data_IF_094520076291
#
_entry.id   IF_094520076291
#
_cell.length_a   1.000
_cell.length_b   1.000
_cell.length_c   1.000
_cell.angle_alpha   90.00
_cell.angle_beta   90.00
_cell.angle_gamma   90.00
#
_symmetry.space_group_name_H-M   'P 1'
#
loop_
_entity.id
_entity.type
_entity.pdbx_description
1 polymer ?
#
# COMPACT_ATOMS: atom_id res chain seq x y z
N UNK A 1 56.25 -46.60 12.38
CA UNK A 1 55.81 -45.00 11.61
C UNK A 1 54.39 -45.05 12.49
N UNK A 2 53.69 -45.47 13.79
CA UNK A 2 52.48 -45.53 14.46
C UNK A 2 51.66 -44.83 14.83
N UNK A 3 52.94 -43.81 15.71
CA UNK A 3 52.77 -42.97 16.83
C UNK A 3 52.27 -41.55 16.70
N UNK A 4 52.96 -41.01 15.31
CA UNK A 4 52.98 -39.79 15.01
C UNK A 4 51.71 -39.35 14.51
N UNK A 5 50.78 -40.50 13.80
CA UNK A 5 49.48 -40.56 12.74
C UNK A 5 48.50 -40.39 13.80
N UNK A 6 48.47 -40.74 14.66
CA UNK A 6 47.25 -40.80 16.12
C UNK A 6 47.56 -39.66 16.85
N UNK A 7 48.76 -39.20 16.81
CA UNK A 7 48.66 -37.28 17.50
C UNK A 7 47.78 -36.32 16.75
N UNK A 8 47.77 -36.47 15.16
CA UNK A 8 47.72 -35.79 13.78
C UNK A 8 46.29 -35.64 13.97
N UNK A 9 45.43 -37.14 14.13
CA UNK A 9 44.19 -37.53 13.80
C UNK A 9 44.07 -36.58 15.33
N UNK A 10 43.97 -36.72 16.61
CA UNK A 10 43.26 -36.32 17.64
C UNK A 10 43.54 -34.56 17.95
N UNK A 11 44.58 -34.40 17.26
CA UNK A 11 44.46 -32.80 17.21
C UNK A 11 43.59 -32.21 16.21
N UNK A 12 43.30 -32.88 14.79
CA UNK A 12 42.13 -32.42 14.02
C UNK A 12 40.99 -32.49 14.58
N UNK A 13 41.02 -34.07 15.13
CA UNK A 13 39.25 -33.35 15.74
C UNK A 13 38.72 -32.84 16.96
N UNK A 14 39.95 -32.26 17.51
CA UNK A 14 39.92 -31.32 18.47
C UNK A 14 39.89 -29.60 18.06
N UNK A 15 40.44 -29.59 16.79
CA UNK A 15 40.44 -28.24 16.32
C UNK A 15 39.01 -28.44 15.45
N UNK A 16 38.55 -29.73 15.44
CA UNK A 16 36.97 -29.35 14.55
C UNK A 16 36.30 -29.75 15.50
N UNK A 17 36.14 -29.62 17.02
CA UNK A 17 35.55 -29.49 17.55
C UNK A 17 35.21 -27.92 18.27
N UNK A 18 36.61 -27.21 18.44
CA UNK A 18 36.80 -25.94 18.82
C UNK A 18 35.92 -25.25 17.48
N UNK A 19 36.23 -25.52 16.31
CA UNK A 19 35.67 -24.69 15.01
C UNK A 19 34.08 -24.49 15.13
N UNK A 20 33.30 -26.17 15.59
CA UNK A 20 31.85 -26.48 15.56
C UNK A 20 31.60 -25.41 16.59
N UNK A 21 32.08 -25.57 18.21
CA UNK A 21 31.68 -24.79 19.17
C UNK A 21 31.52 -23.19 19.01
N UNK A 22 32.45 -22.51 18.02
CA UNK A 22 33.21 -21.12 17.34
C UNK A 22 31.92 -21.02 16.35
N UNK A 23 31.40 -21.80 15.95
CA UNK A 23 30.11 -21.43 14.83
C UNK A 23 28.89 -21.62 15.30
N UNK A 24 28.69 -22.02 16.77
CA UNK A 24 27.18 -21.72 17.64
C UNK A 24 27.25 -20.49 16.98
N UNK A 25 26.30 -19.68 16.10
CA UNK A 25 25.47 -18.75 15.74
C UNK A 25 25.19 -17.96 17.00
N UNK A 26 26.23 -16.68 16.85
CA UNK A 26 25.40 -15.57 17.16
C UNK A 26 24.22 -15.46 16.74
N UNK A 27 22.88 -15.79 17.53
CA UNK A 27 21.58 -15.63 17.39
C UNK A 27 21.89 -14.28 18.11
N UNK A 28 21.89 -13.29 17.54
CA UNK A 28 21.44 -11.87 17.82
C UNK A 28 20.29 -12.06 18.22
N UNK A 29 19.54 -12.17 19.79
CA UNK A 29 18.57 -12.05 20.10
C UNK A 29 17.48 -10.31 19.78
N UNK A 30 17.61 -10.45 18.55
CA UNK A 30 16.29 -9.22 18.69
C UNK A 30 15.37 -9.23 19.56
N UNK A 31 15.75 -8.74 20.63
CA UNK A 31 14.69 -8.48 21.59
C UNK A 31 13.48 -8.15 20.75
N UNK A 32 12.43 -8.92 21.04
CA UNK A 32 11.50 -8.22 20.93
C UNK A 32 11.20 -7.75 21.63
N UNK A 33 10.49 -6.45 20.98
CA UNK A 33 10.55 -4.90 21.32
C UNK A 33 9.60 -5.51 22.99
N UNK A 34 9.47 -5.05 24.25
CA UNK A 34 9.17 -5.25 25.39
C UNK A 34 7.92 -4.38 25.34
N UNK A 35 6.60 -4.20 24.25
CA UNK A 35 5.94 -3.52 24.44
C UNK A 35 4.32 -3.59 25.30
N UNK A 36 4.90 -4.25 26.71
CA UNK A 36 4.04 -4.36 27.45
C UNK A 36 3.61 -2.97 27.83
N UNK A 37 2.72 -2.37 26.70
CA UNK A 37 1.47 -1.95 27.71
C UNK A 37 0.23 -2.91 28.31
N UNK A 38 0.09 -3.00 28.94
CA UNK A 38 -0.92 -3.89 29.34
C UNK A 38 -2.60 -4.20 28.86
N UNK A 39 -2.18 -5.12 27.71
CA UNK A 39 -3.63 -5.77 27.20
C UNK A 39 -5.09 -5.01 28.57
N UNK A 40 -5.27 -3.58 27.95
CA UNK A 40 -6.78 -3.49 28.15
C UNK A 40 -7.48 -4.88 28.62
N UNK A 41 -7.97 -4.89 29.89
CA UNK A 41 -8.62 -5.84 29.55
C UNK A 41 -9.89 -6.44 29.37
N UNK A 42 -9.66 -7.28 28.11
CA UNK A 42 -10.54 -7.37 27.22
C UNK A 42 -11.74 -7.88 27.92
N UNK A 43 -13.15 -7.61 28.18
CA UNK A 43 -14.52 -8.22 28.33
C UNK A 43 -14.47 -9.73 27.06
N UNK A 44 -14.90 -10.88 27.94
CA UNK A 44 -15.44 -11.66 27.42
C UNK A 44 -15.87 -11.67 26.49
N UNK A 45 -17.35 -10.73 26.36
CA UNK A 45 -18.30 -10.02 25.80
C UNK A 45 -17.51 -9.57 24.61
N UNK A 46 -16.29 -9.05 24.87
CA UNK A 46 -15.97 -8.34 23.85
C UNK A 46 -15.01 -8.98 22.56
N UNK A 47 -14.25 -10.02 23.61
CA UNK A 47 -13.42 -11.23 22.83
C UNK A 47 -14.36 -11.97 22.06
N UNK A 48 -15.74 -12.71 22.44
CA UNK A 48 -16.85 -13.25 21.56
C UNK A 48 -17.13 -12.78 20.51
N UNK A 49 -17.44 -11.25 20.47
CA UNK A 49 -18.00 -10.26 19.47
C UNK A 49 -17.00 -10.57 18.37
N UNK A 50 -15.65 -9.96 18.62
CA UNK A 50 -14.56 -10.35 17.53
C UNK A 50 -14.40 -11.64 17.10
N UNK A 51 -14.31 -12.51 18.10
CA UNK A 51 -14.54 -13.66 17.00
C UNK A 51 -15.78 -14.28 15.90
N UNK A 52 -16.77 -13.89 17.02
CA UNK A 52 -17.88 -14.04 15.68
C UNK A 52 -17.81 -12.86 14.22
N UNK A 53 -17.24 -11.78 14.74
CA UNK A 53 -16.52 -11.04 13.26
C UNK A 53 -15.93 -11.67 12.31
N UNK A 54 -14.66 -11.94 12.95
CA UNK A 54 -13.57 -13.09 12.76
C UNK A 54 -14.20 -13.98 11.60
N UNK A 55 -15.14 -14.92 12.29
CA UNK A 55 -15.83 -15.99 11.56
C UNK A 55 -16.34 -15.69 10.22
N UNK A 56 -16.72 -14.46 10.28
CA UNK A 56 -17.46 -13.94 9.09
C UNK A 56 -16.48 -13.26 7.93
N UNK A 57 -15.46 -12.64 8.31
CA UNK A 57 -14.54 -11.58 7.46
C UNK A 57 -13.83 -12.45 6.65
N UNK A 58 -12.92 -13.84 7.80
CA UNK A 58 -12.05 -14.55 7.46
C UNK A 58 -13.09 -15.94 6.77
N UNK A 59 -12.64 -15.74 4.91
CA UNK A 59 -13.50 -16.71 4.41
C UNK A 59 -12.54 -17.92 4.45
N UNK A 60 -12.95 -19.22 4.24
CA UNK A 60 -12.83 -20.73 4.33
C UNK A 60 -11.85 -20.35 3.14
N UNK A 61 -10.35 -20.88 3.28
CA UNK A 61 -9.78 -21.27 2.24
C UNK A 61 -9.74 -22.18 1.80
N UNK A 62 -9.06 -22.60 0.67
CA UNK A 62 -9.28 -24.13 -0.08
C UNK A 62 -7.17 -24.59 -0.09
N UNK A 63 -6.42 -23.32 0.56
CA UNK A 63 -4.91 -23.69 0.34
C UNK A 63 -4.85 -22.09 1.87
N UNK A 64 -3.42 -22.27 2.27
CA UNK A 64 -2.99 -21.54 3.08
C UNK A 64 -1.88 -21.74 3.18
N UNK A 65 -1.04 -20.47 3.53
CA UNK A 65 0.60 -20.08 2.89
C UNK A 65 0.74 -19.43 4.31
N UNK A 66 1.69 -19.71 4.79
CA UNK A 66 2.42 -19.48 6.39
C UNK A 66 3.71 -18.61 5.38
N UNK A 67 3.76 -16.87 5.61
CA UNK A 67 4.52 -16.33 4.66
C UNK A 67 5.80 -16.54 6.03
N UNK A 68 7.01 -16.30 5.65
CA UNK A 68 8.40 -15.70 6.46
C UNK A 68 8.29 -14.78 7.49
N UNK A 69 7.33 -13.69 7.43
CA UNK A 69 7.04 -12.44 8.13
C UNK A 69 5.83 -13.18 8.96
N UNK A 70 5.74 -14.31 8.80
CA UNK A 70 4.39 -14.38 9.64
C UNK A 70 3.16 -13.75 9.33
N UNK A 71 2.94 -13.31 8.36
CA UNK A 71 1.38 -13.45 7.19
C UNK A 71 0.84 -14.95 7.11
N UNK A 72 -0.34 -14.72 7.14
CA UNK A 72 -1.13 -16.14 6.94
C UNK A 72 -2.09 -15.62 5.83
N UNK A 73 -1.67 -16.40 4.80
CA UNK A 73 -2.12 -15.99 3.23
C UNK A 73 -3.21 -16.87 2.66
N UNK A 74 -4.47 -16.88 3.11
CA UNK A 74 -5.45 -17.67 2.72
C UNK A 74 -6.22 -17.56 1.18
N UNK A 75 -5.84 -19.11 0.41
CA UNK A 75 -6.35 -19.08 -1.06
C UNK A 75 -7.81 -19.46 -0.90
N UNK A 76 -8.46 -18.09 -1.27
CA UNK A 76 -10.47 -17.98 -1.12
C UNK A 76 -11.07 -18.33 -2.54
N UNK A 77 -11.69 -19.66 -2.92
CA UNK A 77 -12.45 -18.85 -3.82
C UNK A 77 -12.74 -17.84 -4.32
N UNK A 78 -12.75 -17.61 -5.71
CA UNK A 78 -13.09 -15.89 -6.34
C UNK A 78 -14.62 -15.56 -5.94
N UNK A 79 -15.41 -16.69 -6.23
CA UNK A 79 -16.75 -16.55 -5.97
C UNK A 79 -17.38 -15.94 -3.77
N UNK A 80 -16.31 -16.65 -3.52
CA UNK A 80 -16.30 -16.71 -1.73
C UNK A 80 -16.09 -15.43 -1.06
N UNK A 81 -14.78 -14.62 -1.98
CA UNK A 81 -14.23 -13.81 -1.92
C UNK A 81 -15.03 -12.28 -0.76
N UNK A 82 -14.72 -11.46 0.02
CA UNK A 82 -15.13 -10.91 0.87
C UNK A 82 -15.58 -9.69 0.44
N UNK A 83 -15.39 -9.39 -0.83
CA UNK A 83 -16.17 -7.98 -2.05
C UNK A 83 -17.58 -8.48 -2.35
N UNK A 84 -17.63 -10.01 -2.26
CA UNK A 84 -19.58 -10.24 -2.71
C UNK A 84 -20.27 -10.17 -1.38
N UNK A 85 -19.80 -10.28 -0.25
CA UNK A 85 -21.19 -9.59 1.03
C UNK A 85 -21.46 -8.57 0.89
N UNK A 86 -21.13 -7.29 0.05
CA UNK A 86 -21.26 -5.91 -0.26
C UNK A 86 -22.79 -5.66 -0.32
N UNK A 87 -23.87 -4.98 0.28
CA UNK A 87 -25.23 -5.22 -0.74
C UNK A 87 -25.52 -5.26 -1.94
N UNK A 88 -24.63 -4.14 -2.24
CA UNK A 88 -24.64 -3.54 -3.70
C UNK A 88 -24.11 -4.88 -4.61
N UNK A 89 -22.97 -6.11 -4.03
CA UNK A 89 -22.24 -6.74 -5.17
C UNK A 89 -23.11 -7.93 -4.49
N UNK A 90 -24.19 -8.43 -4.06
CA UNK A 90 -24.65 -9.99 -3.37
C UNK A 90 -24.52 -10.86 -5.05
N UNK A 91 -25.33 -10.35 -6.44
CA UNK A 91 -25.36 -10.92 -7.27
C UNK A 91 -24.45 -10.14 -8.68
N UNK A 92 -23.03 -10.06 -8.08
CA UNK A 92 -22.42 -9.09 -8.94
C UNK A 92 -21.69 -10.40 -9.62
N UNK A 93 -21.85 -10.21 -10.89
CA UNK A 93 -20.83 -11.37 -11.79
C UNK A 93 -19.27 -10.92 -12.09
N UNK A 94 -18.54 -11.50 -11.56
CA UNK A 94 -17.16 -11.25 -11.80
C UNK A 94 -16.84 -11.15 -13.22
N UNK A 95 -16.44 -9.94 -13.60
CA UNK A 95 -15.89 -9.40 -14.37
C UNK A 95 -15.03 -10.57 -15.21
N UNK A 96 -14.48 -11.16 -16.35
CA UNK A 96 -13.46 -11.32 -16.91
C UNK A 96 -12.49 -10.13 -16.96
N UNK A 97 -11.27 -10.18 -17.21
CA UNK A 97 -10.14 -9.36 -17.77
C UNK A 97 -10.26 -8.68 -18.95
N UNK A 98 -10.08 -7.24 -18.90
CA UNK A 98 -10.88 -6.52 -20.39
C UNK A 98 -9.63 -6.99 -21.46
N UNK A 99 -10.33 -6.74 -22.50
CA UNK A 99 -9.32 -6.98 -23.72
C UNK A 99 -8.49 -6.21 -24.10
N UNK A 100 -8.57 -4.77 -23.34
CA UNK A 100 -7.73 -3.85 -23.80
C UNK A 100 -7.42 -2.72 -22.79
N UNK A 101 -6.14 -2.51 -22.12
CA UNK A 101 -5.57 -2.09 -21.54
C UNK A 101 -4.92 -0.59 -22.05
N UNK A 102 -5.10 0.50 -21.24
CA UNK A 102 -4.76 1.52 -21.25
C UNK A 102 -3.36 1.52 -22.33
N UNK A 103 -3.35 2.10 -23.66
CA UNK A 103 -1.73 2.29 -24.69
C UNK A 103 -1.35 3.53 -24.43
N UNK A 104 -0.27 3.55 -24.62
CA UNK A 104 0.82 5.09 -25.02
C UNK A 104 0.24 5.21 -26.12
N UNK A 105 0.09 6.72 -26.36
CA UNK A 105 -0.18 7.14 -27.45
C UNK A 105 0.77 7.49 -28.53
N UNK A 106 0.84 6.71 -29.57
CA UNK A 106 1.72 6.94 -30.79
C UNK A 106 2.76 5.63 -30.60
N UNK A 107 2.58 4.46 -29.86
CA UNK A 107 3.60 3.32 -29.90
C UNK A 107 2.37 1.78 -31.05
N UNK A 108 3.21 1.92 -32.11
CA UNK A 108 3.08 0.72 -32.86
C UNK A 108 3.17 -0.51 -31.78
N UNK A 109 1.94 -1.43 -32.16
CA UNK A 109 1.82 -3.22 -31.49
C UNK A 109 3.23 -3.95 -31.39
N UNK A 110 4.52 -3.49 -31.60
CA UNK A 110 5.61 -3.93 -32.06
C UNK A 110 6.78 -4.15 -31.23
N UNK A 111 6.33 -4.11 -29.63
CA UNK A 111 7.03 -4.28 -28.67
C UNK A 111 6.16 -5.68 -28.36
N UNK A 112 7.13 -6.70 -28.90
CA UNK A 112 7.03 -8.14 -28.07
C UNK A 112 6.84 -8.18 -26.67
N UNK A 113 5.41 -7.95 -25.76
CA UNK A 113 5.32 -8.51 -24.52
C UNK A 113 6.26 -9.62 -23.88
N UNK A 114 7.40 -9.13 -23.51
CA UNK A 114 8.40 -9.86 -22.71
C UNK A 114 7.37 -10.02 -21.77
N UNK A 115 6.64 -11.27 -21.23
CA UNK A 115 6.66 -11.46 -20.10
C UNK A 115 7.99 -11.42 -18.98
N UNK A 116 8.05 -9.98 -19.15
CA UNK A 116 8.76 -10.12 -17.68
C UNK A 116 8.01 -10.27 -16.76
N UNK A 117 7.78 -11.39 -16.32
CA UNK A 117 7.12 -12.21 -15.24
C UNK A 117 7.88 -11.42 -14.06
N UNK A 118 7.20 -10.85 -13.27
CA UNK A 118 7.89 -10.20 -11.98
C UNK A 118 8.85 -11.51 -11.21
N UNK A 119 9.61 -11.43 -11.53
CA UNK A 119 10.64 -12.58 -11.39
C UNK A 119 11.77 -12.56 -10.15
N UNK A 120 11.44 -11.06 -9.64
CA UNK A 120 11.12 -10.36 -8.45
C UNK A 120 10.43 -10.82 -7.17
N UNK A 121 10.82 -12.24 -6.21
CA UNK A 121 9.61 -12.15 -5.92
C UNK A 121 8.64 -11.11 -5.08
N UNK A 122 7.87 -9.97 -5.48
CA UNK A 122 7.61 -8.73 -4.80
C UNK A 122 7.01 -8.66 -3.49
N UNK A 123 6.37 -9.76 -2.93
CA UNK A 123 5.69 -10.06 -1.64
C UNK A 123 6.47 -11.15 -0.61
N UNK A 124 6.54 -10.95 0.36
CA UNK A 124 7.51 -11.98 1.47
C UNK A 124 6.62 -13.09 1.13
N UNK A 125 5.61 -13.55 1.39
CA UNK A 125 5.05 -14.83 1.35
C UNK A 125 5.34 -15.82 -0.48
N UNK A 126 5.89 -15.06 -1.31
CA UNK A 126 6.85 -16.12 -2.67
C UNK A 126 7.75 -16.35 -2.16
N UNK A 127 8.33 -15.86 -1.04
CA UNK A 127 9.84 -16.63 -1.35
C UNK A 127 9.97 -18.10 -1.01
N UNK A 128 9.19 -18.57 -1.27
CA UNK A 128 9.13 -20.09 -0.64
C UNK A 128 8.62 -20.90 -2.00
N UNK A 129 8.55 -19.87 -3.67
CA UNK A 129 8.03 -20.50 -4.83
C UNK A 129 6.05 -20.49 -4.24
N UNK A 130 5.59 -20.55 -2.99
CA UNK A 130 4.25 -20.72 -2.85
C UNK A 130 3.32 -19.97 -3.34
N UNK A 131 2.43 -20.03 -4.70
CA UNK A 131 1.05 -19.84 -5.12
C UNK A 131 0.02 -20.20 -4.75
N UNK A 132 -0.83 -19.29 -4.87
CA UNK A 132 -2.38 -19.94 -5.05
C UNK A 132 -3.01 -20.74 -6.11
N UNK A 133 -4.04 -21.65 -5.71
CA UNK A 133 -3.95 -22.19 -7.26
C UNK A 133 -4.82 -21.30 -8.02
N UNK A 134 -5.33 -21.62 -9.34
CA UNK A 134 -6.19 -21.27 -9.89
C UNK A 134 -7.53 -21.37 -9.76
N UNK A 135 -8.05 -20.62 -10.10
CA UNK A 135 -9.65 -19.98 -9.45
C UNK A 135 -9.81 -19.47 -7.71
N UNK A 136 -8.95 -19.31 -6.70
CA UNK A 136 -8.55 -18.41 -6.15
C UNK A 136 -8.19 -16.94 -6.03
N UNK A 137 -8.34 -16.40 -4.74
CA UNK A 137 -7.70 -15.37 -4.82
C UNK A 137 -6.95 -15.17 -3.11
N UNK A 138 -5.44 -14.52 -3.03
CA UNK A 138 -4.95 -14.75 -1.78
C UNK A 138 -5.49 -13.76 -0.99
N UNK A 139 -5.54 -13.77 0.43
CA UNK A 139 -6.40 -13.24 1.50
C UNK A 139 -5.42 -13.22 2.37
N UNK A 140 -4.90 -11.89 2.84
CA UNK A 140 -4.15 -11.87 4.04
C UNK A 140 -5.24 -12.44 5.63
N UNK A 141 -5.01 -13.51 6.02
CA UNK A 141 -5.98 -13.20 7.33
C UNK A 141 -6.05 -12.37 8.53
N UNK A 142 -7.54 -12.19 9.10
CA UNK A 142 -7.30 -11.15 10.16
C UNK A 142 -7.08 -11.94 11.49
N UNK A 143 -6.63 -11.33 12.22
CA UNK A 143 -6.12 -12.01 13.51
C UNK A 143 -7.20 -10.93 14.61
N UNK A 144 -7.03 -11.37 16.18
CA UNK A 144 -8.11 -10.75 16.85
C UNK A 144 -7.01 -9.94 17.32
N UNK A 145 -5.78 -9.74 17.26
CA UNK A 145 -5.29 -8.30 17.60
C UNK A 145 -4.70 -7.40 16.24
N UNK A 146 -5.49 -7.98 14.98
CA UNK A 146 -6.25 -6.70 14.37
C UNK A 146 -7.15 -5.69 14.44
N UNK A 147 -7.87 -6.54 14.93
CA UNK A 147 -9.30 -6.17 15.14
C UNK A 147 -9.15 -5.35 16.88
N UNK A 148 -8.27 -5.71 17.24
CA UNK A 148 -7.99 -5.28 18.67
C UNK A 148 -7.40 -3.85 18.64
N UNK A 149 -6.80 -3.73 17.60
CA UNK A 149 -5.89 -2.18 17.47
C UNK A 149 -7.09 -1.46 16.80
N UNK A 150 -8.46 -1.58 16.17
CA UNK A 150 -9.07 -0.54 15.88
C UNK A 150 -9.81 -0.34 16.88
N UNK A 151 -10.72 0.56 16.75
CA UNK A 151 -11.37 1.54 17.60
C UNK A 151 -12.78 0.63 18.10
N UNK A 152 -13.47 0.20 17.68
CA UNK A 152 -14.66 -0.44 17.33
C UNK A 152 -14.79 -1.43 16.34
N UNK A 153 -15.45 -2.69 16.07
CA UNK A 153 -16.00 -3.17 15.13
C UNK A 153 -16.63 -2.75 14.16
N UNK A 154 -17.02 -1.65 14.00
CA UNK A 154 -17.45 -0.40 13.04
C UNK A 154 -16.65 0.19 12.01
N UNK A 155 -16.06 0.70 13.24
CA UNK A 155 -14.17 1.42 12.78
C UNK A 155 -13.11 -0.07 11.98
N UNK A 156 -13.14 -0.90 11.78
CA UNK A 156 -12.47 -2.17 11.70
C UNK A 156 -12.39 -1.75 10.09
N UNK A 157 -10.96 -1.35 9.19
CA UNK A 157 -11.14 -1.44 8.08
C UNK A 157 -11.53 -0.05 7.70
N UNK A 158 -12.04 0.66 8.03
CA UNK A 158 -12.41 2.08 7.62
C UNK A 158 -10.82 3.50 8.19
N UNK A 159 -11.24 4.66 7.18
CA UNK A 159 -10.63 5.77 7.65
C UNK A 159 -11.34 6.60 8.13
N UNK A 160 -10.94 7.49 9.50
CA UNK A 160 -12.09 8.08 10.19
C UNK A 160 -11.90 9.42 9.58
N UNK A 161 -12.71 9.90 9.21
CA UNK A 161 -12.96 11.40 8.98
C UNK A 161 -12.89 12.23 10.63
N UNK A 162 -11.90 12.93 10.72
CA UNK A 162 -12.18 13.80 12.31
C UNK A 162 -13.26 14.88 11.70
N UNK A 163 -14.34 14.80 12.20
CA UNK A 163 -15.50 15.48 12.14
C UNK A 163 -14.96 16.91 12.66
N UNK A 164 -14.49 18.26 12.28
CA UNK A 164 -14.62 19.22 12.47
C UNK A 164 -15.56 19.95 11.82
N UNK A 165 -16.45 21.04 12.78
CA UNK A 165 -17.22 21.49 12.63
C UNK A 165 -17.32 22.68 11.60
N UNK A 166 -15.91 22.78 11.13
CA UNK A 166 -16.18 24.53 10.63
C UNK A 166 -14.76 24.30 9.85
N UNK A 167 -15.43 23.88 8.47
CA UNK A 167 -14.73 23.86 7.00
C UNK A 167 -15.73 24.53 6.07
N UNK A 168 -15.43 25.93 5.35
CA UNK A 168 -15.79 26.57 4.59
C UNK A 168 -14.88 26.64 3.49
N UNK A 169 -14.24 25.95 3.02
CA UNK A 169 -13.08 26.23 1.83
C UNK A 169 -13.06 25.12 0.81
N UNK A 170 -12.93 26.29 -0.43
CA UNK A 170 -13.21 25.01 -1.91
C UNK A 170 -11.88 25.03 -2.31
N UNK A 171 -10.49 24.48 -1.39
CA UNK A 171 -9.16 24.86 -1.99
C UNK A 171 -8.56 23.43 -1.44
N UNK A 172 -7.78 22.94 -1.94
CA UNK A 172 -7.03 21.38 -1.87
C UNK A 172 -6.24 22.41 -0.30
N UNK A 173 -6.39 21.44 0.70
CA UNK A 173 -6.28 21.93 1.99
C UNK A 173 -4.96 22.20 2.48
N UNK A 174 -4.28 23.63 2.36
CA UNK A 174 -3.04 24.64 2.73
C UNK A 174 -3.28 24.62 4.71
N UNK A 175 -3.97 23.46 5.28
CA UNK A 175 -3.58 23.84 6.45
C UNK A 175 -3.60 22.62 7.30
N UNK A 176 -2.67 21.74 7.14
CA UNK A 176 -2.76 20.17 8.00
C UNK A 176 -3.69 19.92 9.01
N UNK A 177 -4.74 19.02 8.55
CA UNK A 177 -6.32 18.91 9.29
C UNK A 177 -5.87 17.70 9.72
N UNK A 178 -6.35 17.85 11.30
CA UNK A 178 -6.26 16.52 11.97
C UNK A 178 -4.87 15.72 12.42
N UNK A 179 -3.87 15.96 12.13
CA UNK A 179 -2.71 15.34 11.91
C UNK A 179 -1.93 14.99 10.53
N UNK A 180 -2.83 15.01 9.85
CA UNK A 180 -2.51 14.38 8.30
C UNK A 180 -1.47 15.47 7.67
N UNK A 181 -0.74 15.07 7.14
CA UNK A 181 0.91 16.44 6.20
C UNK A 181 0.98 15.40 5.35
N UNK A 182 1.31 16.29 3.92
CA UNK A 182 1.04 15.68 2.44
C UNK A 182 2.19 16.59 1.86
N UNK A 183 2.86 15.28 0.85
CA UNK A 183 3.80 15.97 -0.14
C UNK A 183 3.35 15.44 -1.48
N UNK A 184 2.68 16.16 -2.06
CA UNK A 184 1.55 15.61 -3.46
C UNK A 184 1.57 16.99 -4.67
N UNK A 185 1.78 15.91 -5.81
CA UNK A 185 1.22 16.79 -6.71
C UNK A 185 0.04 16.06 -7.32
N UNK A 186 -0.60 16.93 -7.98
CA UNK A 186 -2.16 16.67 -8.64
C UNK A 186 -2.01 17.18 -10.51
N UNK A 187 -3.35 16.69 -10.65
CA UNK A 187 -3.38 17.74 -12.26
C UNK A 187 -4.41 18.35 -11.75
N UNK A 188 -4.22 20.03 -12.17
CA UNK A 188 -5.01 20.87 -12.37
C UNK A 188 -6.41 21.01 -13.47
N UNK A 189 -7.17 20.93 -12.93
CA UNK A 189 -8.74 20.14 -13.69
C UNK A 189 -9.10 21.10 -14.49
N UNK A 190 -9.80 20.46 -16.10
CA UNK A 190 -11.08 20.30 -16.16
C UNK A 190 -11.65 19.31 -17.15
N UNK A 191 -10.51 18.47 -17.22
CA UNK A 191 -10.90 17.46 -18.43
C UNK A 191 -11.10 16.30 -17.75
N UNK A 192 -11.95 15.77 -18.09
CA UNK A 192 -12.43 14.02 -17.95
C UNK A 192 -11.09 13.26 -17.87
N UNK A 193 -11.44 12.30 -16.47
CA UNK A 193 -9.98 11.56 -16.50
C UNK A 193 -10.52 10.26 -16.28
N UNK A 194 -10.11 8.90 -17.01
CA UNK A 194 -10.37 8.06 -16.94
C UNK A 194 -9.38 6.59 -16.31
N UNK A 195 -8.23 7.24 -15.37
CA UNK A 195 -7.35 6.40 -14.74
C UNK A 195 -6.02 7.46 -14.43
N UNK A 196 -5.28 6.75 -14.02
CA UNK A 196 -4.27 7.00 -13.69
C UNK A 196 -3.01 5.82 -13.84
N UNK A 197 -1.33 6.43 -14.09
CA UNK A 197 -0.25 5.31 -14.24
C UNK A 197 0.49 6.31 -13.42
N UNK A 198 1.18 5.61 -12.52
CA UNK A 198 2.79 5.94 -12.34
C UNK A 198 3.78 5.07 -11.44
N UNK A 199 4.79 5.15 -11.47
CA UNK A 199 6.15 4.18 -11.20
C UNK A 199 6.33 4.57 -9.31
N UNK A 200 6.49 4.35 -8.72
CA UNK A 200 6.47 4.75 -7.14
C UNK A 200 7.38 3.83 -6.62
N UNK A 201 8.91 4.30 -5.97
CA UNK A 201 9.60 3.31 -4.94
C UNK A 201 9.19 3.43 -3.83
N UNK A 202 9.52 2.15 -3.45
CA UNK A 202 9.18 1.43 -1.82
C UNK A 202 10.26 1.61 -0.70
N UNK A 203 9.76 2.41 0.27
CA UNK A 203 10.58 2.58 1.71
C UNK A 203 10.48 1.99 3.16
N UNK A 204 11.17 1.53 3.56
CA UNK A 204 10.75 1.30 5.33
C UNK A 204 10.92 2.86 6.19
N UNK A 205 10.13 3.52 5.74
CA UNK A 205 9.86 4.89 6.89
C UNK A 205 9.72 4.28 8.65
N UNK A 206 10.38 5.02 8.91
CA UNK A 206 10.13 4.60 10.47
C UNK A 206 9.06 6.16 10.80
N UNK A 207 8.41 5.20 11.89
CA UNK A 207 7.17 5.27 12.47
C UNK A 207 7.29 6.02 14.31
N UNK A 208 7.03 7.13 14.21
CA UNK A 208 7.35 7.12 16.13
C UNK A 208 5.82 6.95 16.52
N UNK A 209 4.58 6.77 16.49
CA UNK A 209 3.92 6.10 17.32
C UNK A 209 2.55 5.19 16.61
N UNK A 210 2.05 4.03 17.19
CA UNK A 210 1.91 3.02 16.72
C UNK A 210 0.02 3.40 15.88
N UNK A 211 -0.42 4.83 16.63
CA UNK A 211 -1.33 5.09 15.31
C UNK A 211 -1.13 6.53 14.37
N UNK A 212 0.20 6.21 14.15
CA UNK A 212 0.71 7.09 12.67
C UNK A 212 0.75 6.30 11.29
N UNK A 213 0.95 6.97 10.84
CA UNK A 213 1.50 5.98 9.19
C UNK A 213 1.99 7.12 8.21
N UNK A 214 2.64 6.14 7.29
CA UNK A 214 3.24 6.64 6.49
C UNK A 214 2.93 5.68 4.69
N UNK A 215 2.50 6.90 4.13
CA UNK A 215 2.25 6.17 2.58
C UNK A 215 2.45 7.06 1.16
N UNK A 216 2.60 5.93 0.47
CA UNK A 216 2.66 6.62 -0.84
C UNK A 216 1.77 6.02 -2.02
N UNK A 217 0.65 7.09 -2.38
CA UNK A 217 0.10 6.65 -3.44
C UNK A 217 -0.20 7.37 -4.44
N UNK A 218 -1.04 6.81 -5.40
CA UNK A 218 -2.26 7.14 -6.06
C UNK A 218 -4.01 7.71 -5.74
N UNK A 219 -4.17 8.25 -6.16
CA UNK A 219 -5.79 8.73 -5.76
C UNK A 219 -6.24 9.10 -6.86
N UNK A 220 -7.46 8.75 -6.91
CA UNK A 220 -8.69 9.14 -8.40
C UNK A 220 -9.71 9.35 -7.69
N UNK A 221 -10.53 10.61 -7.87
CA UNK A 221 -11.08 11.50 -6.82
C UNK A 221 -12.04 12.67 -7.73
N UNK A 222 -13.17 12.02 -7.48
CA UNK A 222 -14.18 13.08 -7.80
C UNK A 222 -15.43 13.53 -7.10
N UNK A 223 -15.98 14.64 -7.65
CA UNK A 223 -16.74 15.09 -6.38
C UNK A 223 -16.40 16.26 -5.89
N UNK A 224 -17.16 17.05 -4.39
CA UNK A 224 -16.52 17.91 -3.31
C UNK A 224 -15.63 17.00 -2.57
N UNK A 225 -14.62 18.08 -1.95
CA UNK A 225 -13.84 17.89 -0.69
C UNK A 225 -14.90 18.58 0.31
N UNK A 226 -15.67 19.55 0.32
CA UNK A 226 -16.72 19.67 1.05
C UNK A 226 -17.73 18.87 1.00
N UNK A 227 -18.23 18.45 2.05
CA UNK A 227 -19.31 18.36 2.46
C UNK A 227 -19.41 16.20 2.05
N UNK A 228 -20.47 15.57 1.56
CA UNK A 228 -20.38 13.90 1.14
C UNK A 228 -19.94 13.15 0.50
N UNK A 229 -19.49 14.33 -0.43
CA UNK A 229 -19.73 14.16 -2.31
C UNK A 229 -18.57 13.89 -2.33
N UNK A 230 -17.88 13.44 -2.18
CA UNK A 230 -16.34 12.99 -2.42
C UNK A 230 -16.31 11.57 -2.92
N UNK A 231 -15.83 10.87 -3.87
CA UNK A 231 -15.47 9.32 -4.04
C UNK A 231 -13.85 9.78 -4.24
N UNK A 232 -13.38 8.66 -3.91
CA UNK A 232 -12.00 8.08 -3.77
C UNK A 232 -11.73 7.16 -4.27
N UNK A 233 -10.67 6.48 -5.40
CA UNK A 233 -9.95 5.01 -5.40
C UNK A 233 -8.56 5.21 -5.28
N UNK A 234 -7.90 4.92 -4.20
CA UNK A 234 -6.54 4.38 -3.70
C UNK A 234 -5.78 3.34 -3.75
N UNK A 235 -4.64 3.21 -4.12
CA UNK A 235 -3.71 2.55 -4.30
C UNK A 235 -2.28 2.98 -3.94
N UNK A 236 -1.77 2.30 -3.60
CA UNK A 236 -0.21 2.31 -3.20
C UNK A 236 0.70 1.28 -2.39
N UNK A 237 2.28 2.21 -1.80
CA UNK A 237 2.46 1.02 -0.20
C UNK A 237 2.11 1.64 0.81
N UNK A 238 2.11 1.63 2.05
CA UNK A 238 2.25 2.08 3.37
C UNK A 238 2.53 0.96 4.56
N UNK A 239 3.24 2.23 5.03
CA UNK A 239 3.18 1.55 6.67
C UNK A 239 2.38 2.47 7.83
N UNK A 240 1.34 1.30 8.06
CA UNK A 240 0.36 1.01 9.15
C UNK A 240 0.55 -0.10 10.55
N UNK A 241 1.22 0.94 11.34
CA UNK A 241 0.97 -0.27 12.68
C UNK A 241 -0.16 -0.96 13.11
N UNK A 242 -0.58 0.29 13.49
CA UNK A 242 -2.18 0.44 13.83
C UNK A 242 -2.96 -0.64 13.45
N UNK A 243 -2.70 -0.69 11.28
CA UNK A 243 -3.44 -1.72 10.46
C UNK A 243 -3.12 -2.63 10.65
N UNK A 244 -1.82 -2.65 10.53
CA UNK A 244 -0.98 -4.50 10.36
C UNK A 244 -0.51 -4.48 11.39
N UNK A 245 -0.03 -4.26 12.73
CA UNK A 245 0.88 -4.66 13.58
C UNK A 245 2.34 -5.07 13.49
N UNK A 246 2.83 -4.28 12.27
CA UNK A 246 4.14 -4.05 12.57
C UNK A 246 4.50 -2.84 11.27
N UNK A 247 5.90 -2.37 11.36
CA UNK A 247 6.38 -1.41 10.77
C UNK A 247 6.59 -1.98 8.98
N UNK A 248 6.04 -3.23 8.08
CA UNK A 248 6.65 -3.51 7.38
C UNK A 248 5.76 -2.36 6.33
N UNK A 249 6.59 -2.14 4.94
CA UNK A 249 5.69 -1.33 3.76
C UNK A 249 4.71 -2.98 3.24
N UNK A 250 3.85 -2.49 3.30
CA UNK A 250 2.52 -3.35 2.47
C UNK A 250 1.44 -2.56 1.19
N UNK A 251 1.72 -3.23 0.26
CA UNK A 251 0.93 -3.07 -0.58
C UNK A 251 -0.04 -2.44 -0.46
N UNK A 252 -1.59 -1.66 -0.50
CA UNK A 252 -2.90 -0.93 0.11
C UNK A 252 -3.38 -0.59 -0.96
N UNK A 253 -4.41 -0.77 -0.72
CA UNK A 253 -6.13 0.11 -1.49
C UNK A 253 -7.07 0.42 -0.47
N UNK A 254 -7.59 1.78 -1.14
CA UNK A 254 -8.44 2.08 -0.38
C UNK A 254 -9.60 2.34 -1.23
N UNK A 255 -11.16 2.82 -0.97
CA UNK A 255 -12.05 3.54 -1.76
C UNK A 255 -12.97 4.36 -0.24
N UNK A 256 -13.73 4.78 -0.89
CA UNK A 256 -14.80 5.43 -0.34
C UNK A 256 -15.97 6.26 -1.58
N UNK A 257 -17.14 6.09 -1.11
CA UNK A 257 -18.18 7.34 -2.21
C UNK A 257 -18.93 8.59 -1.34
N UNK A 258 -18.09 8.68 -0.06
CA UNK A 258 -18.86 9.49 1.09
C UNK A 258 -17.65 10.34 1.98
N UNK A 259 -16.59 10.78 1.33
CA UNK A 259 -15.58 11.69 1.97
C UNK A 259 -15.53 10.84 3.14
N UNK A 260 -14.94 9.79 3.44
CA UNK A 260 -14.74 8.83 4.41
C UNK A 260 -15.46 8.95 5.57
N UNK A 261 -17.23 9.00 5.17
CA UNK A 261 -17.88 9.05 6.48
C UNK A 261 -18.56 7.85 7.46
N UNK A 262 -19.17 7.09 6.06
CA UNK A 262 -20.22 5.83 6.62
C UNK A 262 -19.03 4.76 5.32
N UNK A 263 -19.02 4.96 4.28
CA UNK A 263 -18.41 4.00 3.52
C UNK A 263 -16.90 3.42 2.97
N UNK A 264 -16.75 3.28 2.63
CA UNK A 264 -15.27 3.20 2.44
C UNK A 264 -14.15 1.50 3.00
N UNK A 265 -13.07 1.24 2.83
CA UNK A 265 -12.89 0.05 2.92
C UNK A 265 -11.36 -0.21 2.71
N UNK A 266 -10.70 -0.15 3.56
CA UNK A 266 -9.15 -0.83 3.66
C UNK A 266 -8.92 -2.31 2.86
N UNK A 267 -8.05 -2.55 2.10
CA UNK A 267 -7.68 -3.92 1.47
C UNK A 267 -9.00 -4.53 1.24
N UNK A 268 -9.18 -5.84 1.65
CA UNK A 268 -10.43 -6.86 2.04
C UNK A 268 -10.72 -6.90 3.03
N UNK A 269 -10.81 -5.88 3.75
CA UNK A 269 -11.00 -6.43 5.67
C UNK A 269 -12.33 -5.87 5.36
N UNK A 270 -13.27 -5.12 4.46
CA UNK A 270 -14.41 -5.42 4.46
C UNK A 270 -14.71 -5.32 2.67
N UNK A 271 -16.18 -5.27 2.67
CA UNK A 271 -16.12 -5.66 1.39
C UNK A 271 -16.04 -4.47 0.09
N UNK A 272 -16.11 -4.72 -1.30
CA UNK A 272 -16.21 -3.41 -2.34
C UNK A 272 -14.93 -3.68 -3.67
N UNK A 273 -13.85 -4.21 -2.75
CA UNK A 273 -13.00 -4.32 -4.42
C UNK A 273 -13.19 -5.59 -4.63
N UNK A 274 -12.93 -6.00 -5.66
CA UNK A 274 -13.62 -7.47 -6.30
C UNK A 274 -11.30 -7.81 -6.86
N UNK A 275 -10.90 -9.04 -5.80
CA UNK A 275 -9.73 -9.28 -6.77
C UNK A 275 -10.14 -10.53 -7.22
N UNK A 276 -9.31 -10.73 -8.46
CA UNK A 276 -9.07 -11.59 -9.40
C UNK A 276 -7.88 -12.35 -10.11
N UNK A 277 -7.17 -12.06 -9.19
CA UNK A 277 -5.55 -12.47 -8.95
C UNK A 277 -5.15 -13.76 -8.54
N UNK A 278 -4.53 -13.88 -8.76
CA UNK A 278 -4.02 -15.26 -7.62
C UNK A 278 -2.76 -15.02 -7.34
N UNK A 279 -1.97 -14.44 -7.34
CA UNK A 279 -0.70 -13.87 -7.90
C UNK A 279 -0.19 -12.63 -6.88
N UNK A 280 -1.28 -12.37 -6.14
CA UNK A 280 -0.97 -11.17 -5.47
C UNK A 280 -2.38 -10.62 -4.30
N UNK A 281 -0.95 -10.87 -3.02
CA UNK A 281 -2.14 -10.48 -1.76
C UNK A 281 -2.27 -9.10 -1.88
N UNK A 282 -3.43 -8.19 -1.18
CA UNK A 282 -3.37 -6.85 -0.85
C UNK A 282 -3.11 -7.15 0.50
N UNK A 283 -2.65 -5.90 1.13
CA UNK A 283 -2.37 -6.33 2.47
C UNK A 283 -0.92 -6.61 2.55
N UNK A 284 -0.55 -7.84 1.81
CA UNK A 284 1.01 -7.91 2.50
C UNK A 284 1.83 -7.52 2.09
N UNK A 285 3.38 -8.09 2.69
CA UNK A 285 4.53 -6.91 2.80
C UNK A 285 5.09 -7.11 1.28
N UNK A 286 5.79 -6.13 0.94
CA UNK A 286 6.26 -5.72 -0.57
C UNK A 286 7.74 -6.38 0.20
N UNK A 287 8.59 -6.50 -0.86
CA UNK A 287 10.25 -7.20 -0.62
C UNK A 287 10.50 -8.01 -2.29
N UNK A 288 11.56 -7.28 -2.65
CA UNK A 288 13.02 -6.00 -1.50
C UNK A 288 12.74 -4.77 -1.59
N UNK A 289 12.93 -4.01 -0.59
CA UNK A 289 12.75 -2.10 -0.41
C UNK A 289 14.06 -1.42 -1.02
N UNK A 290 13.66 -0.34 -1.36
CA UNK A 290 14.87 0.31 -1.61
C UNK A 290 16.00 0.95 -0.64
N UNK A 291 16.78 1.57 -0.95
CA UNK A 291 17.93 1.47 0.67
C UNK A 291 18.95 2.51 -0.08
N UNK A 292 19.36 3.59 1.17
CA UNK A 292 19.93 4.61 0.98
C UNK A 292 21.41 4.46 -0.08
N UNK A 293 21.34 5.35 -0.92
CA UNK A 293 22.44 5.59 -1.94
C UNK A 293 22.86 4.30 -2.77
N UNK A 294 21.68 2.98 -2.32
CA UNK A 294 21.82 1.70 -2.82
C UNK A 294 20.74 1.43 -4.31
N UNK A 295 20.18 -0.07 -3.91
CA UNK A 295 19.87 -0.67 -4.79
C UNK A 295 17.86 0.01 -4.75
N UNK A 296 17.65 0.42 -5.96
CA UNK A 296 16.06 1.04 -5.43
C UNK A 296 15.03 0.11 -6.39
N UNK A 297 13.98 -0.18 -5.73
CA UNK A 297 12.60 -0.77 -5.72
C UNK A 297 11.49 0.14 -5.78
N UNK A 298 10.88 -0.66 -7.00
CA UNK A 298 9.63 0.39 -7.39
C UNK A 298 8.59 -0.64 -7.94
N UNK A 299 6.97 -0.04 -7.55
CA UNK A 299 6.23 -0.61 -8.29
C UNK A 299 5.39 0.09 -8.91
N UNK A 300 4.71 -0.32 -10.30
CA UNK A 300 3.93 0.78 -11.09
C UNK A 300 2.71 0.01 -11.08
N UNK A 301 1.61 1.17 -10.56
CA UNK A 301 0.52 0.91 -10.50
C UNK A 301 -0.32 1.66 -11.57
N UNK A 302 -1.52 1.42 -11.89
CA UNK A 302 -2.55 1.60 -12.86
C UNK A 302 -3.71 1.57 -12.63
N UNK A 303 -4.33 2.44 -12.46
CA UNK A 303 -5.89 2.53 -11.99
C UNK A 303 -6.87 2.97 -13.45
N UNK A 304 -7.73 2.12 -14.21
CA UNK A 304 -8.41 2.95 -14.86
C UNK A 304 -9.99 2.23 -14.80
N UNK A 305 -10.80 3.19 -15.63
CA UNK A 305 -12.14 3.14 -15.68
C UNK A 305 -12.35 2.31 -16.75
N UNK A 306 -13.05 0.98 -17.14
CA UNK A 306 -13.26 -0.02 -18.36
C UNK A 306 -14.11 1.06 -18.97
N UNK A 307 -13.88 1.22 -20.32
CA UNK A 307 -15.04 2.10 -21.08
C UNK A 307 -16.13 1.11 -21.26
N UNK A 308 -15.60 -0.21 -21.02
CA UNK A 308 -17.07 -1.31 -21.93
C UNK A 308 -18.36 -1.68 -20.60
N UNK A 309 -17.28 -1.92 -19.56
CA UNK A 309 -17.96 -2.05 -17.94
C UNK A 309 -18.13 -1.32 -17.16
N UNK A 310 -17.65 -0.10 -17.22
CA UNK A 310 -17.17 0.91 -16.19
C UNK A 310 -16.87 0.62 -14.68
N UNK A 311 -16.07 -0.44 -14.88
CA UNK A 311 -15.48 -1.13 -13.43
C UNK A 311 -14.22 -0.47 -13.33
N UNK A 312 -13.83 -0.05 -12.34
CA UNK A 312 -12.38 0.55 -12.55
C UNK A 312 -11.37 -0.71 -11.78
N UNK A 313 -10.94 -1.18 -12.78
CA UNK A 313 -9.75 -1.61 -12.92
C UNK A 313 -7.84 -1.63 -11.72
N UNK A 314 -7.11 -2.49 -11.71
CA UNK A 314 -5.98 -1.84 -10.84
C UNK A 314 -5.50 -3.09 -11.33
N UNK A 315 -4.37 -2.64 -12.15
CA UNK A 315 -2.80 -3.56 -12.29
C UNK A 315 -1.97 -2.92 -11.60
N UNK A 316 -0.93 -4.22 -11.63
CA UNK A 316 0.90 -4.06 -10.61
C UNK A 316 1.44 -4.16 -11.42
N UNK A 317 2.62 -3.58 -11.89
CA UNK A 317 3.87 -3.95 -12.83
C UNK A 317 2.94 -3.71 -14.63
N UNK A 318 3.81 -4.62 -15.26
CA UNK A 318 3.37 -4.11 -16.69
C UNK A 318 2.12 -4.67 -16.96
N UNK A 319 1.61 -5.92 -16.51
CA UNK A 319 0.40 -6.69 -17.39
C UNK A 319 -0.23 -7.67 -16.08
N UNK A 320 0.31 -7.11 -15.21
CA UNK A 320 -0.48 -7.55 -13.77
C UNK A 320 -1.99 -7.46 -12.92
N UNK A 321 -3.28 -7.71 -13.83
CA UNK A 321 -4.51 -7.13 -13.33
C UNK A 321 -4.71 -8.05 -12.21
N UNK A 322 -4.67 -7.21 -10.53
CA UNK A 322 -5.18 -7.21 -9.58
C UNK A 322 -6.86 -7.55 -9.41
N UNK A 323 -7.20 -6.26 -9.93
CA UNK A 323 -8.75 -6.90 -9.49
C UNK A 323 -9.46 -5.14 -9.63
N UNK A 324 -10.65 -4.92 -9.29
CA UNK A 324 -11.32 -3.71 -9.92
C UNK A 324 -12.50 -3.00 -8.25
N UNK A 325 -12.71 -2.01 -8.73
CA UNK A 325 -13.67 -1.43 -7.73
C UNK A 325 -15.33 -1.56 -8.91
N UNK A 326 -16.23 -2.20 -8.50
CA UNK A 326 -17.47 -2.13 -9.21
C UNK A 326 -17.93 -1.02 -9.36
N UNK A 327 -18.82 -0.30 -10.51
CA UNK A 327 -18.95 1.33 -10.82
C UNK A 327 -20.27 1.40 -10.07
N UNK A 328 -20.60 0.35 -9.35
CA UNK A 328 -22.25 0.45 -8.53
C UNK A 328 -21.76 1.24 -7.00
N UNK A 329 -20.55 0.82 -7.05
CA UNK A 329 -19.89 1.23 -5.52
C UNK A 329 -19.95 3.15 -5.56
N UNK A 330 -19.98 3.77 -6.51
CA UNK A 330 -19.44 4.76 -6.71
C UNK A 330 -20.92 5.76 -7.46
N UNK A 331 -20.70 7.64 -6.70
CA UNK A 331 -21.98 8.13 -7.50
C UNK A 331 -21.10 9.09 -8.56
N UNK A 332 -19.88 9.35 -8.34
CA UNK A 332 -19.06 10.78 -9.25
C UNK A 332 -18.16 9.99 -9.83
N UNK A 333 -17.86 8.52 -9.33
CA UNK A 333 -16.51 7.70 -10.21
C UNK A 333 -17.17 6.75 -10.70
N UNK A 334 -18.72 7.01 -11.10
CA UNK A 334 -19.44 5.69 -11.90
C UNK A 334 -18.77 6.42 -13.43
N UNK A 335 -18.65 7.96 -13.81
CA UNK A 335 -19.04 8.58 -14.58
C UNK A 335 -17.77 8.54 -15.15
N UNK A 336 -16.56 9.74 -14.02
CA UNK A 336 -15.06 10.02 -14.47
C UNK A 336 -14.52 10.43 -13.21
N UNK A 337 -13.20 10.79 -12.98
CA UNK A 337 -12.43 11.37 -12.24
C UNK A 337 -12.57 12.62 -12.98
N UNK A 338 -12.22 13.94 -11.57
CA UNK A 338 -11.79 15.15 -11.64
C UNK A 338 -10.67 15.35 -11.84
N UNK A 339 -10.06 14.72 -10.71
CA UNK A 339 -8.66 15.24 -10.41
C UNK A 339 -7.84 13.55 -9.80
N UNK A 340 -6.97 13.84 -9.98
CA UNK A 340 -5.36 12.78 -9.74
C UNK A 340 -4.44 13.34 -9.04
N UNK A 341 -4.35 12.87 -8.00
CA UNK A 341 -2.78 12.93 -7.40
C UNK A 341 -1.85 12.01 -6.90
N UNK A 342 -0.99 12.49 -6.67
CA UNK A 342 0.24 11.28 -6.30
C UNK A 342 1.35 11.81 -5.30
N UNK A 343 1.75 10.64 -4.43
CA UNK A 343 2.20 11.61 -3.27
C UNK A 343 2.41 10.67 -2.14
N UNK A 344 2.66 11.61 -1.05
CA UNK A 344 2.89 10.94 0.40
C UNK A 344 1.75 11.61 1.36
N UNK A 345 1.82 11.01 1.98
CA UNK A 345 0.36 11.47 3.24
C UNK A 345 1.57 11.02 4.63
N UNK A 346 0.93 11.67 5.87
CA UNK A 346 1.45 11.19 7.34
C UNK A 346 0.67 11.42 7.76
N UNK A 347 0.58 11.17 9.30
CA UNK A 347 -0.13 10.99 10.33
C UNK A 347 0.88 11.93 11.47
N UNK A 348 0.65 12.93 11.83
CA UNK A 348 2.11 13.91 13.25
C UNK A 348 0.98 13.68 14.23
N UNK A 349 1.10 12.94 15.09
CA UNK A 349 -0.27 12.64 16.29
C UNK A 349 0.02 14.31 17.25
N UNK A 350 1.65 14.82 17.55
CA UNK A 350 2.44 15.64 18.57
C UNK A 350 1.87 14.86 19.76
N UNK A 351 2.70 13.68 19.72
CA UNK A 351 1.84 12.79 21.42
C UNK A 351 2.88 13.39 22.26
N UNK A 352 4.08 14.27 21.85
CA UNK A 352 4.87 14.85 23.01
C UNK A 352 4.99 16.44 22.68
N UNK A 353 3.77 17.12 22.15
CA UNK A 353 3.58 18.44 22.28
C UNK A 353 4.68 19.03 20.94
N UNK A 354 5.39 17.96 20.69
CA UNK A 354 5.98 18.83 18.73
C UNK A 354 5.79 17.80 17.76
N UNK A 355 6.27 17.92 16.74
CA UNK A 355 6.02 17.39 15.67
C UNK A 355 6.44 15.88 15.72
N UNK A 356 6.27 14.97 15.30
CA UNK A 356 6.75 13.31 15.28
C UNK A 356 8.24 13.34 14.40
N UNK A 357 8.78 12.32 14.84
CA UNK A 357 10.39 11.98 13.73
C UNK A 357 9.38 10.70 12.95
N UNK A 358 8.11 10.84 12.42
CA UNK A 358 7.95 9.74 11.53
C UNK A 358 8.34 10.69 10.07
N UNK A 359 8.41 9.60 9.17
CA UNK A 359 8.88 9.86 8.33
C UNK A 359 8.58 9.66 7.32
N UNK A 360 8.13 10.58 6.03
CA UNK A 360 7.78 10.43 4.66
C UNK A 360 8.43 10.10 3.99
N UNK A 361 8.06 8.93 3.17
CA UNK A 361 8.68 8.30 1.93
C UNK A 361 10.15 7.19 2.49
N UNK A 362 10.85 7.99 1.94
CA UNK A 362 12.66 8.01 2.53
C UNK A 362 12.96 8.46 4.04
N UNK A 363 11.85 9.52 4.54
CA UNK A 363 12.92 10.19 5.08
C UNK A 363 13.74 11.34 5.06
N UNK A 364 14.24 11.33 3.93
CA UNK A 364 14.60 12.46 3.24
C UNK A 364 14.46 13.55 2.02
N UNK A 365 14.64 14.78 2.36
CA UNK A 365 14.19 15.62 1.47
C UNK A 365 14.54 15.81 -0.13
N UNK A 366 13.43 16.42 -0.79
CA UNK A 366 13.88 16.23 -2.25
C UNK A 366 14.84 16.39 -3.14
N UNK A 367 15.60 17.30 -2.84
CA UNK A 367 16.95 18.55 -3.10
C UNK A 367 17.75 17.04 -3.23
N UNK A 368 17.84 15.69 -1.94
CA UNK A 368 18.33 14.86 -2.45
C UNK A 368 18.97 14.03 -3.66
N UNK A 369 17.40 13.56 -4.03
CA UNK A 369 17.91 13.16 -5.42
C UNK A 369 17.66 11.65 -5.52
N UNK A 370 17.89 10.74 -6.78
CA UNK A 370 17.59 9.48 -6.91
C UNK A 370 18.76 8.75 -5.92
N UNK A 371 18.27 7.96 -5.76
CA UNK A 371 18.83 7.10 -4.58
C UNK A 371 18.70 7.52 -3.29
N UNK A 372 17.92 8.63 -2.38
CA UNK A 372 18.07 9.24 -1.52
C UNK A 372 16.52 9.14 -0.90
N UNK A 373 16.30 10.41 -1.85
CA UNK A 373 14.68 10.49 -1.85
C UNK A 373 13.98 9.60 -2.45
N UNK A 374 12.70 9.69 -1.93
CA UNK A 374 11.41 8.97 -2.42
C UNK A 374 10.79 9.71 -4.12
N UNK A 375 10.75 8.79 -4.74
CA UNK A 375 9.81 9.40 -5.90
C UNK A 375 8.99 8.88 -6.89
N UNK A 376 8.25 9.60 -7.25
CA UNK A 376 7.08 9.06 -8.55
C UNK A 376 7.86 9.40 -9.65
N UNK A 377 7.75 8.40 -11.06
CA UNK A 377 8.03 8.73 -12.18
C UNK A 377 6.89 7.87 -13.16
N UNK A 378 7.42 8.61 -14.35
CA UNK A 378 6.09 8.15 -15.65
C UNK A 378 4.94 8.65 -15.07
N UNK A 379 4.30 10.06 -15.05
CA UNK A 379 2.69 10.12 -14.05
C UNK A 379 2.00 10.55 -15.47
N UNK A 380 1.18 10.00 -15.60
CA UNK A 380 0.37 9.43 -16.86
C UNK A 380 -0.90 9.58 -16.03
N UNK A 381 -1.86 10.16 -17.09
CA UNK A 381 -3.47 9.86 -16.96
C UNK A 381 -4.05 9.06 -18.34
N UNK A 382 -4.93 8.61 -17.64
CA UNK A 382 -6.28 7.74 -18.89
C UNK A 382 -7.21 8.31 -19.49
N UNK A 383 -6.83 9.13 -20.66
CA UNK A 383 -8.15 9.73 -21.68
C UNK A 383 -9.16 8.95 -21.95
N UNK A 384 -10.28 9.34 -22.34
CA UNK A 384 -11.46 9.49 -22.67
C UNK A 384 -11.65 7.86 -24.29
N UNK A 385 -10.37 8.66 -24.75
CA UNK A 385 -10.17 7.40 -25.86
C UNK A 385 -9.18 5.65 -25.36
N UNK A 386 -9.49 5.84 -23.69
CA UNK A 386 -8.63 4.75 -23.30
C UNK A 386 -7.14 4.93 -23.63
N UNK A 387 -6.36 5.72 -23.98
CA UNK A 387 -5.06 6.28 -23.97
C UNK A 387 -4.20 7.03 -22.92
N UNK A 388 -3.29 6.30 -22.52
CA UNK A 388 -1.80 6.72 -21.87
C UNK A 388 -1.58 8.09 -22.00
N UNK A 389 -1.95 8.92 -21.23
CA UNK A 389 -0.88 10.09 -21.81
C UNK A 389 -0.28 10.92 -20.52
N UNK A 390 1.21 11.06 -20.97
CA UNK A 390 1.83 11.81 -19.84
C UNK A 390 1.49 12.93 -19.22
N UNK A 391 1.80 13.46 -17.91
CA UNK A 391 1.05 14.75 -17.26
C UNK A 391 1.91 15.73 -18.02
N UNK A 392 2.04 16.77 -18.50
CA UNK A 392 3.18 17.45 -18.72
C UNK A 392 3.50 18.94 -17.45
N UNK A 393 1.96 19.36 -17.04
CA UNK A 393 2.44 20.16 -15.87
C UNK A 393 1.91 19.58 -14.74
N UNK A 394 2.03 19.56 -13.53
CA UNK A 394 1.33 19.03 -12.56
C UNK A 394 1.74 20.01 -11.62
N UNK A 395 0.44 20.33 -10.41
CA UNK A 395 0.77 21.46 -9.39
C UNK A 395 1.52 20.30 -8.52
N UNK A 396 2.25 20.83 -7.34
CA UNK A 396 2.65 20.49 -5.98
C UNK A 396 2.13 21.03 -4.96
N UNK A 397 1.99 20.35 -3.69
CA UNK A 397 1.68 20.89 -2.39
C UNK A 397 2.38 20.27 -1.50
N UNK A 398 2.26 21.08 -0.62
CA UNK A 398 3.18 20.38 0.77
C UNK A 398 2.68 21.37 1.94
N UNK A 399 2.16 20.97 2.88
CA UNK A 399 1.73 21.85 3.73
C UNK A 399 3.04 22.53 4.86
N UNK A 400 3.81 21.76 5.38
CA UNK A 400 5.07 21.99 5.75
C UNK A 400 6.34 21.79 5.18
N UNK A 401 6.97 22.28 4.11
CA UNK A 401 8.29 22.29 3.70
C UNK A 401 9.14 22.38 4.50
N UNK A 402 9.14 22.70 5.93
CA UNK A 402 10.63 22.29 6.52
C UNK A 402 10.69 20.74 7.05
N UNK A 403 9.15 20.13 6.99
CA UNK A 403 9.27 18.28 7.42
C UNK A 403 8.84 18.03 6.57
N UNK A 404 8.46 18.07 5.80
CA UNK A 404 8.22 16.91 4.13
C UNK A 404 7.88 18.16 2.73
N UNK A 405 8.37 17.65 2.34
CA UNK A 405 8.94 18.29 0.75
C UNK A 405 8.46 17.98 -0.44
N UNK A 406 8.62 18.58 -1.41
CA UNK A 406 8.09 17.85 -2.73
C UNK A 406 8.84 18.68 -3.93
N UNK A 407 9.53 17.91 -4.70
CA UNK A 407 10.08 18.97 -5.91
C UNK A 407 9.25 18.04 -7.23
N UNK A 408 8.83 18.76 -8.54
CA UNK A 408 8.80 18.40 -9.43
C UNK A 408 9.57 18.65 -10.56
N UNK A 409 9.79 17.58 -11.86
CA UNK A 409 10.67 17.57 -12.60
C UNK A 409 10.19 17.14 -13.82
N UNK A 410 11.29 17.13 -15.01
CA UNK A 410 10.52 16.31 -16.34
C UNK A 410 11.97 16.05 -17.41
N UNK A 411 12.01 14.50 -17.30
CA UNK A 411 13.68 14.29 -17.99
C UNK A 411 12.36 13.28 -19.09
N UNK A 412 13.39 12.98 -20.31
CA UNK A 412 12.90 11.95 -21.70
C UNK A 412 12.75 10.48 -21.07
N UNK A 413 13.46 10.09 -20.13
CA UNK A 413 13.80 8.65 -19.21
C UNK A 413 12.68 8.89 -18.82
N UNK A 414 12.28 9.36 -17.69
CA UNK A 414 11.79 9.20 -16.42
C UNK A 414 9.88 9.93 -16.63
N UNK A 415 10.10 10.51 -17.79
CA UNK A 415 8.66 11.32 -18.10
C UNK A 415 8.52 12.83 -16.73
N UNK A 416 7.17 12.95 -16.80
CA UNK A 416 7.19 14.08 -15.60
C UNK A 416 7.13 13.29 -14.42
N UNK A 417 8.03 13.77 -13.41
CA UNK A 417 8.99 12.98 -12.22
C UNK A 417 8.30 14.19 -11.13
N UNK A 418 8.54 13.32 -9.62
CA UNK A 418 8.95 14.36 -8.28
C UNK A 418 9.71 13.39 -7.77
N UNK A 419 10.46 13.94 -6.87
CA UNK A 419 11.08 13.47 -5.39
C UNK A 419 10.30 14.35 -4.65
N UNK A 420 9.32 13.62 -3.27
CA UNK A 420 9.30 13.91 -2.39
C UNK A 420 9.99 12.80 -1.06
N UNK A 421 9.66 13.95 0.31
CA UNK A 421 9.96 12.99 1.77
C UNK A 421 10.27 13.82 2.27
N UNK A 422 10.64 13.47 3.79
CA UNK A 422 11.42 14.31 5.07
C UNK A 422 10.84 13.26 5.93
N UNK A 423 12.02 14.15 7.27
CA UNK A 423 12.22 13.14 8.42
C UNK A 423 11.03 13.30 9.51
N UNK A 424 10.17 14.36 8.92
CA UNK A 424 9.25 14.95 9.99
C UNK A 424 10.16 15.57 11.03
N UNK A 425 10.55 15.94 12.38
CA UNK A 425 11.04 16.42 13.86
C UNK A 425 12.17 16.62 12.89
N UNK A 426 12.28 17.45 12.87
CA UNK A 426 14.27 17.92 12.86
C UNK A 426 14.72 19.70 13.38
N UNK A 427 15.46 20.25 13.16
CA UNK A 427 15.59 21.33 13.31
C UNK A 427 15.37 22.62 12.93
N UNK A 428 14.45 22.65 12.24
CA UNK A 428 13.85 23.73 10.98
C UNK A 428 12.03 23.14 10.99
N UNK A 429 12.07 22.00 12.00
CA UNK A 429 10.48 21.33 12.08
C UNK A 429 10.28 21.27 13.14
N UNK A 430 9.47 21.76 13.84
CA UNK A 430 9.83 21.71 15.27
C UNK A 430 7.88 21.37 15.87
#
# INVERSE_FOLDING_TARGET
>A
MDAIVLASKRSLLLFLLIVSLSLSQKVIHISAFNDTKPYRQVSSLRLARIQKHLNKINKSPVFTIQSPDGDVIDCVPKRKQPALDHPLLKHHKIQKAPKKMPKMKGKDDDVKETENVLEGAWQMWHVNGTRCPKGTVPIRRNTMNDVLRAKSLFDFGKKRRSIDLDRQTEKPDALGTNGHEHAIAYTETSSEIYGAKATINVWDPKIEEVNEFSLSQIWILSGSFVGPDLNSIEAGWQVSPELYGDNRPRLFTYWTSDSYQATGCYNLLCSGFIQTNNKIAIGAAISPLSTFKGNQFDITILIWKDPKMGNWWMGLGDSTLVGYWPAELFTHLADHATTVEWGGEVVNTRASGRHTTTQMGSGHFPDEGFGKASYFRNLEVVDSDNSLVSVRDVKILAENTECYDIKSSHSNEWGTYFYYGGPGFNPRCN
#
